data_IF_784615198815
#
_entry.id   IF_784615198815
#
_cell.length_a   1.000
_cell.length_b   1.000
_cell.length_c   1.000
_cell.angle_alpha   90.00
_cell.angle_beta   90.00
_cell.angle_gamma   90.00
#
_symmetry.space_group_name_H-M   'P 1'
#
loop_
_entity.id
_entity.type
_entity.pdbx_description
1 polymer ?
#
# COMPACT_ATOMS: atom_id res chain seq x y z
N UNK A 1 -5.86 -6.77 0.58
CA UNK A 1 -6.07 -5.17 1.29
C UNK A 1 -5.54 -4.47 0.68
N UNK A 2 -6.53 -3.47 0.56
CA UNK A 2 -6.26 -1.76 0.16
C UNK A 2 -5.75 -1.02 0.90
N UNK A 3 -5.18 -1.28 1.96
CA UNK A 3 -4.50 -1.09 2.84
C UNK A 3 -2.97 -0.01 2.53
N UNK A 4 -2.75 -1.29 1.63
CA UNK A 4 -1.24 -0.13 1.33
C UNK A 4 -0.91 0.59 0.01
N UNK A 5 -1.65 1.41 0.07
CA UNK A 5 -1.63 2.11 -1.44
C UNK A 5 -0.87 3.58 -1.08
N UNK A 6 -0.95 3.97 -0.01
CA UNK A 6 0.27 4.98 0.74
C UNK A 6 1.76 4.41 0.57
N UNK A 7 2.65 4.70 -0.17
CA UNK A 7 3.61 4.04 -0.54
C UNK A 7 4.47 5.01 0.69
N UNK A 8 4.42 4.19 1.92
CA UNK A 8 5.33 5.01 3.13
C UNK A 8 7.27 4.85 2.11
N UNK A 9 7.51 6.05 3.39
CA UNK A 9 8.89 6.77 2.60
C UNK A 9 9.51 5.26 3.31
N UNK A 10 10.10 4.48 2.97
CA UNK A 10 11.15 3.58 3.25
C UNK A 10 12.51 3.80 3.37
N UNK A 11 13.45 3.29 3.88
CA UNK A 11 15.06 3.69 4.03
C UNK A 11 15.30 2.20 4.21
N UNK A 12 16.16 1.62 2.92
CA UNK A 12 16.58 0.45 3.08
C UNK A 12 18.08 0.49 3.14
N UNK A 13 18.61 -0.52 4.01
CA UNK A 13 20.55 -0.30 4.11
C UNK A 13 20.23 -1.76 3.87
N UNK A 14 21.67 -2.45 3.42
CA UNK A 14 22.28 -3.64 3.92
C UNK A 14 23.85 -3.32 3.64
N UNK A 15 24.06 -4.59 5.33
CA UNK A 15 25.78 -4.21 5.32
C UNK A 15 26.58 -5.60 5.39
N UNK A 16 27.32 -5.85 4.54
CA UNK A 16 28.10 -7.27 4.43
C UNK A 16 28.91 -7.31 6.23
N UNK A 17 29.24 -8.62 5.94
CA UNK A 17 29.78 -9.21 7.48
C UNK A 17 28.76 -8.95 8.78
N UNK A 18 27.63 -8.92 8.43
CA UNK A 18 26.44 -9.00 9.51
C UNK A 18 25.56 -9.92 9.14
N UNK A 19 24.37 -10.09 10.57
CA UNK A 19 23.50 -10.66 10.50
C UNK A 19 22.46 -9.95 10.78
N UNK A 20 21.36 -10.79 11.02
CA UNK A 20 19.84 -9.83 11.95
C UNK A 20 20.32 -9.11 13.23
N UNK A 21 20.99 -9.94 14.20
CA UNK A 21 20.94 -9.53 15.21
C UNK A 21 22.07 -7.85 15.58
N UNK A 22 22.88 -8.22 14.02
CA UNK A 22 23.63 -6.25 14.03
C UNK A 22 22.54 -5.65 13.56
N UNK A 23 21.64 -5.93 12.71
CA UNK A 23 20.36 -5.57 12.32
C UNK A 23 19.47 -4.78 13.87
N UNK A 24 19.48 -5.63 14.91
CA UNK A 24 18.89 -4.94 15.48
C UNK A 24 19.43 -4.18 16.97
N UNK A 25 20.77 -4.32 16.74
CA UNK A 25 21.78 -3.35 17.33
C UNK A 25 21.71 -2.12 16.54
N UNK A 26 21.62 -2.11 15.57
CA UNK A 26 21.74 -1.05 15.12
C UNK A 26 20.34 -0.42 14.81
N UNK A 27 19.35 -0.77 15.29
CA UNK A 27 17.95 -0.07 15.23
C UNK A 27 17.71 -0.02 16.57
N UNK A 28 18.00 -0.19 17.54
CA UNK A 28 17.73 0.44 18.76
C UNK A 28 18.85 1.46 19.06
N UNK A 29 19.56 1.35 18.42
CA UNK A 29 21.04 2.76 19.02
C UNK A 29 20.55 3.46 18.30
N UNK A 30 20.19 3.32 16.62
CA UNK A 30 19.22 4.41 16.10
C UNK A 30 18.03 5.28 16.24
N UNK A 31 16.93 4.23 16.86
CA UNK A 31 16.10 5.10 17.28
C UNK A 31 16.34 5.66 18.78
N UNK A 32 16.96 5.19 19.71
CA UNK A 32 17.06 6.06 21.27
C UNK A 32 17.98 6.93 20.58
N UNK A 33 18.92 7.37 19.88
CA UNK A 33 19.93 8.11 19.36
C UNK A 33 18.41 9.20 18.29
N UNK A 34 17.99 8.62 17.98
CA UNK A 34 17.01 10.12 17.18
C UNK A 34 16.55 10.64 18.14
N UNK A 35 15.72 9.67 19.26
CA UNK A 35 15.04 10.26 20.65
C UNK A 35 15.24 11.29 21.02
N UNK A 36 16.89 10.30 21.35
CA UNK A 36 17.75 12.01 22.22
C UNK A 36 17.78 13.13 21.42
N UNK A 37 18.03 12.99 20.16
CA UNK A 37 18.14 14.62 19.51
C UNK A 37 17.60 14.76 18.58
N UNK A 38 16.31 14.48 18.68
CA UNK A 38 14.75 15.07 18.01
C UNK A 38 13.82 15.83 19.31
N UNK A 39 14.01 15.08 20.17
CA UNK A 39 12.88 14.88 21.57
C UNK A 39 13.65 15.56 22.49
N UNK A 40 15.14 15.15 22.48
CA UNK A 40 15.52 15.69 23.87
C UNK A 40 15.26 14.68 24.64
N UNK A 41 15.32 13.35 24.81
CA UNK A 41 14.79 12.52 25.50
C UNK A 41 14.55 10.92 25.13
N UNK A 42 15.09 9.74 25.86
CA UNK A 42 14.35 8.47 25.80
C UNK A 42 12.40 8.02 25.58
N UNK A 43 12.49 9.01 26.71
CA UNK A 43 11.21 8.88 26.89
C UNK A 43 10.23 9.94 26.25
N UNK A 44 9.41 8.97 24.93
CA UNK A 44 8.54 10.02 24.04
C UNK A 44 7.16 9.40 24.72
N UNK A 45 5.99 10.22 23.84
CA UNK A 45 4.55 10.12 24.25
C UNK A 45 4.11 10.50 22.90
N UNK A 46 3.10 9.15 22.47
CA UNK A 46 2.49 9.34 20.85
C UNK A 46 1.09 9.02 21.65
N UNK A 47 0.07 10.41 21.36
CA UNK A 47 -1.10 10.04 21.48
C UNK A 47 -1.91 10.17 22.89
N UNK A 48 -0.60 10.56 24.19
CA UNK A 48 -0.44 10.53 25.32
C UNK A 48 -0.01 8.56 26.14
N UNK A 49 0.19 7.94 24.85
CA UNK A 49 0.60 6.86 25.19
C UNK A 49 2.10 7.14 25.54
N UNK A 50 3.00 6.52 26.58
CA UNK A 50 4.50 6.69 26.94
C UNK A 50 5.26 5.23 26.51
N UNK A 51 6.32 6.29 25.44
CA UNK A 51 7.26 4.69 25.11
C UNK A 51 8.51 4.95 25.23
N UNK A 52 8.92 4.21 25.93
CA UNK A 52 10.19 4.08 26.67
C UNK A 52 11.55 3.18 25.68
N UNK A 53 11.94 4.37 25.40
CA UNK A 53 13.10 3.94 24.38
C UNK A 53 14.42 3.79 24.83
N UNK A 54 14.63 4.31 25.84
CA UNK A 54 16.12 4.46 26.85
C UNK A 54 15.82 2.71 27.48
N UNK A 55 15.14 1.86 27.67
CA UNK A 55 14.98 0.50 27.81
C UNK A 55 15.50 -0.09 27.09
N UNK A 56 16.34 -1.61 26.99
CA UNK A 56 16.81 -2.66 26.12
C UNK A 56 14.82 -2.66 25.82
N UNK A 57 15.18 -2.93 24.10
CA UNK A 57 14.13 -3.37 23.73
C UNK A 57 13.76 -4.94 23.98
N UNK A 58 12.45 -5.61 24.20
CA UNK A 58 11.87 -6.25 24.30
C UNK A 58 12.72 -7.33 22.93
N UNK A 59 12.77 -9.20 23.63
CA UNK A 59 13.27 -9.70 22.25
C UNK A 59 12.08 -11.06 22.38
N UNK A 60 11.44 -11.70 21.58
CA UNK A 60 10.30 -12.33 21.46
C UNK A 60 9.99 -12.76 20.15
N UNK A 61 10.32 -14.29 20.13
CA UNK A 61 9.81 -15.14 19.10
C UNK A 61 8.39 -14.99 18.54
N UNK A 62 8.30 -15.17 17.33
CA UNK A 62 6.66 -15.22 17.21
C UNK A 62 6.30 -16.73 17.93
N UNK A 63 6.81 -17.66 17.91
CA UNK A 63 6.23 -18.80 18.66
C UNK A 63 5.67 -17.92 19.91
N UNK A 64 6.68 -17.61 20.80
CA UNK A 64 6.33 -16.71 22.23
C UNK A 64 5.72 -15.47 22.40
N UNK A 65 6.05 -14.72 21.34
CA UNK A 65 4.34 -13.70 21.28
C UNK A 65 2.86 -14.55 21.49
N UNK A 66 2.73 -15.40 20.20
CA UNK A 66 1.47 -16.28 20.43
C UNK A 66 1.59 -16.82 21.35
N UNK A 67 2.04 -17.14 21.72
CA UNK A 67 1.64 -18.23 23.20
C UNK A 67 1.39 -16.87 24.36
N UNK A 68 1.95 -16.01 24.43
CA UNK A 68 2.02 -14.55 25.55
C UNK A 68 0.74 -14.28 25.20
N UNK A 69 -0.18 -13.86 24.18
CA UNK A 69 -1.09 -13.11 24.06
C UNK A 69 -2.18 -13.74 23.09
N UNK A 70 -2.34 -14.82 22.52
CA UNK A 70 -3.50 -15.96 21.89
C UNK A 70 -3.34 -16.90 23.32
N UNK A 71 -2.25 -17.27 24.31
CA UNK A 71 -2.63 -18.45 24.79
C UNK A 71 -2.15 -19.68 24.22
N UNK A 72 -2.00 -19.55 22.77
CA UNK A 72 -1.92 -21.13 21.85
C UNK A 72 -0.20 -21.22 21.81
N UNK A 73 0.34 -22.46 22.31
CA UNK A 73 1.88 -22.80 22.20
C UNK A 73 1.78 -23.54 20.65
N UNK A 74 2.35 -22.58 19.97
CA UNK A 74 3.12 -23.21 17.98
C UNK A 74 3.85 -24.45 18.25
N UNK A 75 4.75 -24.54 19.00
CA UNK A 75 5.60 -25.30 19.12
C UNK A 75 5.16 -26.96 19.77
N UNK A 76 4.00 -26.77 19.95
CA UNK A 76 3.08 -28.07 20.77
C UNK A 76 2.12 -28.17 19.15
N UNK A 77 1.97 -27.88 18.32
CA UNK A 77 1.39 -27.57 17.44
C UNK A 77 2.20 -28.88 15.80
N UNK A 78 1.43 -30.36 15.90
CA UNK A 78 1.94 -31.07 15.26
C UNK A 78 2.13 -30.85 13.82
N UNK A 79 1.30 -30.61 13.09
CA UNK A 79 1.02 -30.44 11.57
C UNK A 79 0.65 -28.96 10.90
N UNK A 80 0.04 -29.24 9.57
CA UNK A 80 -0.76 -28.44 8.96
C UNK A 80 -2.17 -28.16 9.12
N UNK A 81 -2.54 -29.29 9.35
CA UNK A 81 -4.24 -30.00 9.62
C UNK A 81 -4.50 -29.43 11.25
N UNK A 82 -3.40 -29.73 12.17
CA UNK A 82 -3.85 -29.42 13.23
C UNK A 82 -3.86 -27.70 13.42
N UNK A 83 -2.81 -26.38 12.92
CA UNK A 83 -2.70 -25.35 12.44
C UNK A 83 -4.37 -24.70 12.16
N UNK A 84 -4.81 -25.59 10.99
CA UNK A 84 -6.06 -25.09 10.25
C UNK A 84 -7.04 -25.50 11.46
N UNK A 85 -7.49 -26.58 11.92
CA UNK A 85 -8.48 -26.72 13.56
C UNK A 85 -8.04 -25.94 14.42
N UNK A 86 -6.54 -25.35 14.63
CA UNK A 86 -6.61 -24.53 15.66
C UNK A 86 -7.32 -22.84 15.56
N UNK A 87 -7.03 -22.56 13.66
CA UNK A 87 -7.53 -21.39 13.03
C UNK A 87 -8.96 -21.08 13.70
N UNK A 88 -9.41 -22.65 13.46
CA UNK A 88 -10.96 -22.76 12.92
C UNK A 88 -11.89 -22.38 14.18
N UNK A 89 -11.31 -23.14 15.39
CA UNK A 89 -11.82 -22.88 16.82
C UNK A 89 -11.06 -21.33 17.73
N UNK A 90 -10.45 -20.61 16.79
CA UNK A 90 -9.66 -19.58 17.02
C UNK A 90 -11.05 -18.40 15.94
N UNK A 91 -11.16 -18.67 15.16
CA UNK A 91 -12.22 -17.84 14.31
C UNK A 91 -10.78 -17.00 13.50
N UNK A 92 -9.74 -17.68 13.42
CA UNK A 92 -8.83 -17.11 12.20
C UNK A 92 -8.79 -17.41 11.08
N UNK A 93 -9.39 -16.14 9.74
CA UNK A 93 -9.51 -16.97 8.71
C UNK A 93 -8.31 -17.17 8.02
N UNK A 94 -8.57 -18.16 7.29
CA UNK A 94 -7.44 -18.70 6.26
C UNK A 94 -7.95 -19.22 5.26
N UNK A 95 -6.61 -19.49 4.68
CA UNK A 95 -6.95 -19.66 2.99
C UNK A 95 -6.29 -21.29 2.79
N UNK A 96 -6.97 -22.71 2.22
CA UNK A 96 -6.78 -23.97 2.43
C UNK A 96 -5.51 -24.23 1.66
N UNK A 97 -4.29 -23.21 0.53
CA UNK A 97 -2.98 -23.37 0.95
C UNK A 97 -2.19 -23.39 1.75
N UNK A 98 -2.58 -22.63 3.04
CA UNK A 98 -2.22 -22.38 3.79
C UNK A 98 -1.30 -23.15 5.12
N UNK A 99 0.11 -23.38 5.02
CA UNK A 99 0.72 -24.29 6.12
C UNK A 99 0.86 -23.69 7.76
N UNK A 100 1.39 -24.25 8.47
CA UNK A 100 1.37 -24.39 9.92
C UNK A 100 1.82 -22.85 9.97
N UNK A 101 3.03 -22.27 9.12
CA UNK A 101 3.89 -21.44 9.77
C UNK A 101 2.70 -19.67 9.08
N UNK A 102 1.66 -19.59 7.94
CA UNK A 102 1.09 -19.06 7.50
C UNK A 102 0.21 -18.67 8.62
N UNK A 103 -0.01 -19.78 9.16
CA UNK A 103 -1.53 -19.82 10.30
C UNK A 103 -1.26 -19.26 11.78
N UNK A 104 0.76 -19.46 11.90
CA UNK A 104 1.14 -18.70 13.07
C UNK A 104 1.03 -17.15 12.94
N UNK A 105 1.61 -16.81 11.58
CA UNK A 105 1.55 -15.65 11.36
C UNK A 105 0.10 -14.91 11.29
N UNK A 106 -0.79 -15.11 10.73
CA UNK A 106 -2.31 -15.05 11.11
C UNK A 106 -2.40 -14.39 12.31
N UNK A 107 -2.65 -15.78 13.40
CA UNK A 107 -2.31 -15.58 14.82
C UNK A 107 -1.60 -14.14 15.20
N UNK A 108 -0.93 -13.98 14.49
CA UNK A 108 0.63 -13.04 15.50
C UNK A 108 -0.44 -11.98 15.08
N UNK A 109 -0.43 -11.47 13.86
CA UNK A 109 -1.67 -10.30 13.22
C UNK A 109 -2.87 -10.19 14.11
N UNK A 110 -3.39 -11.06 14.46
CA UNK A 110 -5.03 -10.85 14.74
C UNK A 110 -4.56 -10.87 16.38
N UNK A 111 -3.70 -11.34 17.29
CA UNK A 111 -3.96 -11.41 18.50
C UNK A 111 -2.58 -10.52 19.23
N UNK A 112 -1.76 -10.33 18.70
CA UNK A 112 -0.24 -9.89 18.86
C UNK A 112 0.37 -8.30 18.80
N UNK A 113 -0.13 -8.23 17.21
CA UNK A 113 0.57 -6.83 16.94
C UNK A 113 0.20 -5.54 17.90
N UNK A 114 -1.25 -5.35 17.54
CA UNK A 114 -2.01 -4.10 18.38
C UNK A 114 -1.29 -4.13 20.29
N UNK A 115 -0.69 -5.36 21.03
CA UNK A 115 -0.42 -5.02 22.08
C UNK A 115 0.86 -4.64 22.44
N UNK A 116 1.87 -4.94 21.13
CA UNK A 116 3.27 -4.23 20.66
C UNK A 116 3.50 -3.01 20.93
N UNK A 117 3.31 -2.28 22.05
CA UNK A 117 3.02 -1.13 22.39
C UNK A 117 4.74 0.08 22.96
N UNK A 118 5.31 -1.03 23.19
CA UNK A 118 6.75 -0.49 23.87
C UNK A 118 7.57 -1.26 22.81
N UNK A 119 8.99 -0.66 22.59
CA UNK A 119 9.65 -1.56 21.25
C UNK A 119 10.02 -2.70 21.86
N UNK A 120 9.59 -3.32 20.69
CA UNK A 120 10.00 -5.21 20.77
C UNK A 120 9.88 -5.98 19.29
N UNK A 121 11.03 -6.43 19.44
CA UNK A 121 11.44 -7.27 18.12
C UNK A 121 10.80 -8.49 18.14
N UNK A 122 9.79 -8.77 17.18
CA UNK A 122 9.40 -10.22 16.65
C UNK A 122 10.46 -11.11 16.14
N UNK A 123 10.90 -12.42 16.21
CA UNK A 123 12.07 -12.85 15.73
C UNK A 123 11.48 -14.50 15.58
N UNK A 124 12.11 -14.50 14.59
CA UNK A 124 11.76 -16.49 14.33
C UNK A 124 10.54 -16.31 13.67
N UNK A 125 10.33 -15.62 12.40
CA UNK A 125 9.67 -15.76 11.14
C UNK A 125 9.41 -17.10 10.77
N UNK A 126 8.05 -17.91 10.80
CA UNK A 126 7.97 -18.85 9.39
C UNK A 126 8.81 -18.94 8.29
N UNK A 127 9.19 -20.21 7.95
CA UNK A 127 10.02 -20.26 6.73
C UNK A 127 8.79 -19.72 5.46
N UNK A 128 7.39 -20.08 5.38
CA UNK A 128 6.82 -20.23 4.84
C UNK A 128 6.15 -18.31 3.75
N UNK A 129 7.10 -17.68 5.13
CA UNK A 129 6.43 -15.95 4.84
C UNK A 129 7.46 -15.31 4.52
N UNK A 130 8.43 -15.85 4.22
CA UNK A 130 10.09 -15.67 4.10
C UNK A 130 11.05 -16.09 2.89
N UNK A 131 11.13 -15.51 1.99
CA UNK A 131 11.39 -16.51 0.55
C UNK A 131 13.08 -16.02 0.51
N UNK A 132 13.38 -15.07 0.84
CA UNK A 132 14.61 -14.12 0.91
C UNK A 132 15.53 -14.62 1.92
N UNK A 133 15.36 -14.93 2.77
CA UNK A 133 15.65 -14.95 4.32
C UNK A 133 16.53 -16.31 4.60
N UNK A 134 17.63 -16.27 5.04
CA UNK A 134 18.34 -17.03 5.82
C UNK A 134 17.26 -18.00 6.17
N UNK A 135 17.39 -19.28 6.46
CA UNK A 135 17.61 -20.55 7.54
C UNK A 135 17.96 -19.85 8.72
N UNK A 136 17.41 -20.60 9.91
CA UNK A 136 18.08 -20.68 11.62
C UNK A 136 18.89 -22.18 10.91
N UNK A 137 20.11 -22.45 11.76
CA UNK A 137 20.83 -23.44 11.35
C UNK A 137 20.30 -24.90 12.23
N UNK A 138 19.68 -23.92 13.59
CA UNK A 138 19.12 -24.93 15.12
C UNK A 138 17.43 -25.33 14.34
N UNK A 139 17.01 -24.51 13.99
CA UNK A 139 15.23 -25.07 13.59
C UNK A 139 15.21 -24.50 12.28
N UNK A 140 15.33 -25.05 10.45
CA UNK A 140 15.24 -24.32 9.93
C UNK A 140 13.87 -24.58 9.39
N UNK A 141 12.68 -24.69 9.52
CA UNK A 141 11.31 -24.23 9.70
C UNK A 141 11.52 -22.63 9.89
N UNK A 142 12.09 -22.09 10.42
CA UNK A 142 12.08 -20.71 11.12
C UNK A 142 13.48 -20.32 10.34
N UNK A 143 13.37 -18.33 9.91
CA UNK A 143 14.09 -17.93 9.63
C UNK A 143 14.82 -16.72 10.33
N UNK A 144 16.44 -16.68 9.94
CA UNK A 144 16.28 -15.11 10.91
C UNK A 144 16.38 -14.23 10.12
N UNK A 145 15.07 -13.76 11.12
CA UNK A 145 14.07 -12.01 10.80
C UNK A 145 14.03 -11.89 12.16
N UNK A 146 13.46 -10.58 11.81
CA UNK A 146 12.64 -9.95 12.69
C UNK A 146 11.73 -8.72 12.38
N UNK A 147 10.99 -8.66 12.62
CA UNK A 147 9.99 -6.92 12.62
C UNK A 147 10.09 -6.53 13.94
N UNK A 148 10.02 -5.53 13.88
CA UNK A 148 10.08 -4.40 14.75
C UNK A 148 8.85 -3.57 14.85
N UNK A 149 8.65 -3.83 16.03
CA UNK A 149 7.42 -3.21 16.68
C UNK A 149 7.49 -2.00 17.59
N UNK A 150 6.30 -1.22 17.43
CA UNK A 150 6.42 -0.36 18.54
C UNK A 150 4.67 0.48 18.28
N UNK A 151 3.90 0.87 19.42
CA UNK A 151 2.85 1.21 19.33
C UNK A 151 1.56 0.45 18.29
N UNK A 152 2.36 -0.79 18.55
CA UNK A 152 1.35 -1.33 17.69
C UNK A 152 1.50 -1.71 16.30
N UNK A 153 2.49 -1.10 15.95
CA UNK A 153 2.78 -0.42 13.96
C UNK A 153 4.36 -1.44 14.15
N UNK A 154 4.25 -2.19 12.79
CA UNK A 154 5.34 -2.27 12.38
C UNK A 154 6.48 -1.36 11.95
N UNK A 155 8.26 -1.10 12.44
CA UNK A 155 8.17 0.05 12.15
C UNK A 155 9.69 -0.69 11.32
N UNK A 156 10.34 -1.75 11.31
CA UNK A 156 11.09 -2.02 10.88
C UNK A 156 11.12 -3.61 10.40
N UNK A 157 11.34 -4.08 9.30
CA UNK A 157 11.34 -5.33 8.72
C UNK A 157 13.33 -5.83 8.31
N UNK A 158 13.34 -6.54 8.83
CA UNK A 158 15.29 -7.38 8.82
C UNK A 158 15.44 -8.62 8.65
N UNK A 159 16.25 -9.20 7.72
CA UNK A 159 16.68 -10.11 7.89
C UNK A 159 18.14 -10.49 7.67
N UNK A 160 18.99 -11.73 8.34
CA UNK A 160 20.28 -12.09 7.39
C UNK A 160 20.06 -12.45 5.95
N UNK A 161 20.43 -12.20 4.92
CA UNK A 161 20.41 -11.88 3.65
C UNK A 161 20.22 -13.71 3.13
N UNK A 162 19.45 -14.50 2.37
CA UNK A 162 19.92 -15.53 2.04
C UNK A 162 21.08 -15.59 0.66
N UNK A 163 22.18 -15.87 1.46
CA UNK A 163 23.32 -15.97 0.23
C UNK A 163 23.96 -17.24 -0.85
N UNK A 164 22.99 -18.15 -0.13
CA UNK A 164 23.38 -19.39 -1.10
C UNK A 164 22.39 -19.78 -2.40
N UNK A 165 22.31 -19.86 -3.64
CA UNK A 165 22.19 -19.42 -4.41
C UNK A 165 21.08 -21.04 -4.98
N UNK A 166 22.01 -22.29 -4.37
CA UNK A 166 20.98 -22.95 -4.27
C UNK A 166 19.65 -23.51 -3.29
N UNK A 167 19.69 -22.83 -2.17
CA UNK A 167 18.31 -22.73 -1.17
C UNK A 167 18.04 -21.94 -1.89
N UNK A 168 18.32 -20.61 -2.52
CA UNK A 168 17.42 -19.52 -3.38
C UNK A 168 16.61 -20.09 -4.09
N UNK A 169 17.02 -20.69 -5.23
CA UNK A 169 16.17 -21.58 -6.45
C UNK A 169 15.27 -22.73 -5.78
N UNK A 170 15.63 -23.09 -4.79
CA UNK A 170 14.32 -23.45 -3.65
C UNK A 170 13.13 -23.10 -3.31
N UNK A 171 13.51 -22.16 -3.16
CA UNK A 171 12.56 -21.02 -2.67
C UNK A 171 12.07 -20.35 -3.19
N UNK A 172 12.08 -19.50 -5.01
CA UNK A 172 11.50 -19.55 -5.74
C UNK A 172 10.87 -20.31 -6.31
N UNK A 173 11.21 -21.47 -6.90
CA UNK A 173 10.44 -22.44 -6.82
C UNK A 173 9.37 -22.92 -6.00
N UNK A 174 9.17 -22.49 -4.82
CA UNK A 174 7.97 -22.80 -3.71
C UNK A 174 7.41 -21.87 -4.51
N UNK A 175 7.71 -20.27 -4.34
CA UNK A 175 6.67 -19.16 -4.60
C UNK A 175 6.14 -19.48 -6.17
N UNK A 176 6.87 -19.60 -7.38
CA UNK A 176 6.53 -20.05 -8.46
C UNK A 176 5.08 -20.89 -8.48
N UNK A 177 5.29 -22.17 -7.54
CA UNK A 177 4.08 -23.13 -7.28
C UNK A 177 3.04 -22.58 -6.63
N UNK A 178 3.07 -21.43 -5.45
CA UNK A 178 2.36 -20.68 -5.43
C UNK A 178 1.83 -19.69 -5.99
N UNK A 179 2.49 -19.06 -6.97
CA UNK A 179 1.41 -18.07 -8.40
C UNK A 179 0.96 -18.99 -9.15
N UNK A 180 0.97 -20.13 -9.40
CA UNK A 180 1.03 -20.97 -9.93
C UNK A 180 -0.91 -21.27 -9.19
N UNK A 181 -0.72 -21.52 -8.36
CA UNK A 181 -2.21 -21.86 -7.35
C UNK A 181 -3.29 -20.69 -7.05
N UNK A 182 -2.82 -19.08 -8.01
CA UNK A 182 -3.52 -18.29 -8.00
C UNK A 182 -2.94 -17.05 -6.75
N UNK A 183 -1.94 -17.44 -5.70
CA UNK A 183 -1.11 -16.28 -4.93
C UNK A 183 -0.72 -15.37 -5.71
N UNK A 184 -1.65 -13.71 -5.75
CA UNK A 184 -0.99 -12.64 -6.50
C UNK A 184 0.25 -12.40 -5.82
N UNK A 185 0.54 -12.56 -4.48
CA UNK A 185 1.80 -12.07 -3.89
C UNK A 185 2.65 -12.47 -3.88
N UNK A 186 2.78 -13.70 -4.51
CA UNK A 186 4.15 -14.74 -4.34
C UNK A 186 5.02 -14.12 -5.90
N UNK A 187 6.05 -14.46 -5.53
CA UNK A 187 7.51 -14.05 -6.15
C UNK A 187 7.84 -15.04 -7.17
N UNK A 188 7.86 -14.11 -8.31
CA UNK A 188 8.30 -15.36 -9.69
C UNK A 188 10.13 -15.37 -9.59
N UNK A 189 10.33 -16.19 -10.10
CA UNK A 189 11.73 -16.90 -10.15
C UNK A 189 12.73 -15.65 -10.79
N UNK A 190 13.55 -15.05 -10.50
CA UNK A 190 14.48 -14.09 -10.85
C UNK A 190 15.66 -15.00 -11.32
N UNK A 191 16.16 -15.27 -12.39
CA UNK A 191 17.47 -15.84 -12.90
C UNK A 191 18.63 -14.70 -13.11
N UNK A 192 18.08 -13.56 -13.24
CA UNK A 192 19.72 -12.70 -13.10
C UNK A 192 19.58 -12.42 -11.57
N UNK A 193 19.27 -12.10 -10.49
CA UNK A 193 19.21 -12.45 -9.37
C UNK A 193 19.95 -13.59 -8.39
N UNK A 194 19.57 -14.62 -9.25
CA UNK A 194 20.13 -16.04 -9.12
C UNK A 194 21.89 -16.52 -9.56
N UNK A 195 21.62 -16.03 -10.94
CA UNK A 195 23.40 -15.47 -11.30
C UNK A 195 24.32 -14.31 -10.68
N UNK A 196 23.68 -13.47 -10.15
CA UNK A 196 24.71 -12.20 -8.88
C UNK A 196 24.79 -13.42 -7.65
N UNK A 197 24.05 -14.04 -7.10
CA UNK A 197 24.22 -14.82 -6.48
C UNK A 197 25.09 -15.88 -6.40
N UNK A 198 25.03 -16.58 -7.27
CA UNK A 198 26.47 -17.26 -8.17
C UNK A 198 27.54 -16.55 -8.34
N UNK A 199 27.68 -15.52 -8.72
CA UNK A 199 29.22 -14.75 -8.31
C UNK A 199 29.81 -14.42 -7.41
N UNK A 200 28.77 -14.25 -6.37
CA UNK A 200 29.14 -14.03 -4.62
C UNK A 200 28.46 -12.91 -4.01
N UNK A 201 28.16 -13.59 -2.99
CA UNK A 201 27.39 -12.28 -2.09
C UNK A 201 27.55 -12.84 -0.41
N UNK A 202 28.25 -11.78 0.29
CA UNK A 202 28.99 -12.03 1.46
C UNK A 202 27.88 -12.55 2.40
N UNK A 203 27.76 -12.91 4.05
CA UNK A 203 27.02 -12.66 4.78
C UNK A 203 26.84 -11.36 4.89
N UNK A 204 25.15 -10.99 4.71
CA UNK A 204 24.65 -9.17 5.01
C UNK A 204 23.45 -9.18 5.89
N UNK A 205 23.81 -8.72 6.36
CA UNK A 205 21.95 -8.21 7.30
C UNK A 205 21.31 -7.39 5.81
N UNK A 206 20.29 -7.73 5.88
CA UNK A 206 19.27 -6.09 5.39
C UNK A 206 18.52 -5.62 6.27
N UNK A 207 18.06 -3.99 6.60
CA UNK A 207 16.93 -4.03 6.91
C UNK A 207 16.14 -2.64 6.12
N UNK A 208 14.68 -2.71 6.32
CA UNK A 208 13.75 -1.74 5.83
C UNK A 208 13.25 -0.95 6.92
N UNK A 209 13.38 0.53 6.70
CA UNK A 209 12.48 1.00 8.52
C UNK A 209 11.52 1.97 7.39
N UNK A 210 10.36 2.15 8.13
CA UNK A 210 9.31 2.43 7.96
C UNK A 210 9.64 4.21 8.57
N UNK A 211 10.22 5.20 7.62
CA UNK A 211 10.76 6.50 7.86
C UNK A 211 9.26 7.70 8.37
N UNK A 212 8.15 7.49 7.99
CA UNK A 212 6.66 8.21 8.08
C UNK A 212 6.37 7.89 9.62
N UNK A 213 6.53 6.71 9.38
CA UNK A 213 5.99 6.04 11.25
C UNK A 213 6.52 6.74 12.15
N UNK A 214 7.89 6.50 12.01
CA UNK A 214 9.01 6.94 12.68
C UNK A 214 8.90 8.25 13.28
N UNK A 215 8.97 9.31 11.75
CA UNK A 215 8.39 10.79 12.06
C UNK A 215 7.27 11.08 12.80
N UNK A 216 6.30 10.53 12.42
CA UNK A 216 4.77 10.05 13.60
C UNK A 216 5.21 10.04 14.89
N UNK A 217 5.40 9.43 15.43
CA UNK A 217 6.12 9.02 16.67
C UNK A 217 6.66 9.47 17.29
N UNK A 218 8.06 10.45 16.74
CA UNK A 218 8.87 11.39 17.54
C UNK A 218 8.17 12.43 17.62
N UNK A 219 7.49 13.35 16.27
CA UNK A 219 6.70 14.08 16.27
C UNK A 219 5.59 14.56 17.28
N UNK A 220 4.68 13.47 17.43
CA UNK A 220 3.26 13.20 18.06
C UNK A 220 2.22 13.59 16.73
N UNK A 221 2.42 13.13 15.84
CA UNK A 221 1.49 13.58 14.48
C UNK A 221 0.78 12.10 14.22
N UNK A 222 -0.22 12.17 14.44
CA UNK A 222 -1.47 11.18 14.26
C UNK A 222 -1.95 11.13 13.15
N UNK A 223 -1.66 11.85 11.79
CA UNK A 223 -1.89 11.69 10.32
C UNK A 223 -0.86 11.74 9.43
N UNK A 224 -0.14 10.66 8.76
CA UNK A 224 1.00 10.34 7.89
C UNK A 224 0.77 11.56 7.10
N UNK A 225 -0.08 12.33 6.49
CA UNK A 225 0.01 13.25 5.31
C UNK A 225 0.78 14.37 6.34
N UNK A 226 0.72 14.92 7.79
CA UNK A 226 1.26 15.80 8.20
C UNK A 226 2.92 15.74 8.67
N UNK A 227 3.65 14.07 7.86
CA UNK A 227 4.91 14.75 8.60
C UNK A 227 5.39 13.85 7.10
N UNK A 228 4.78 14.13 5.70
CA UNK A 228 4.74 13.74 4.83
C UNK A 228 5.56 15.20 3.75
N UNK A 229 6.73 14.90 3.36
CA UNK A 229 7.30 16.54 2.60
C UNK A 229 6.53 17.03 1.44
N UNK A 230 6.06 16.12 1.03
CA UNK A 230 5.54 16.48 -0.40
C UNK A 230 3.80 15.45 -0.05
N UNK A 231 2.73 15.89 0.58
CA UNK A 231 1.66 14.85 0.60
C UNK A 231 0.88 15.40 -1.05
N UNK A 232 0.28 14.23 -1.35
CA UNK A 232 -0.80 14.68 -2.65
C UNK A 232 -2.00 14.57 -2.34
N UNK A 233 -2.20 15.96 -2.37
CA UNK A 233 -3.59 16.88 -1.06
C UNK A 233 -4.52 16.73 -2.63
N UNK A 234 -6.11 16.73 -2.48
CA UNK A 234 -7.05 17.32 -3.27
C UNK A 234 -6.34 18.99 -3.77
N UNK A 235 -6.90 19.32 -4.57
CA UNK A 235 -7.12 21.18 -4.70
C UNK A 235 -7.54 21.49 -3.97
N UNK A 236 -7.59 21.91 -2.69
CA UNK A 236 -8.33 22.74 -2.48
C UNK A 236 -9.08 24.08 -3.29
N UNK A 237 -10.40 23.79 -3.58
CA UNK A 237 -11.01 24.76 -5.05
C UNK A 237 -10.52 26.20 -5.08
N UNK A 238 -10.14 26.65 -6.33
CA UNK A 238 -9.31 27.48 -6.41
C UNK A 238 -8.80 28.79 -6.15
N UNK A 239 -7.88 29.14 -5.56
CA UNK A 239 -7.72 30.71 -5.45
C UNK A 239 -6.71 30.88 -6.73
N UNK A 240 -7.40 32.19 -7.12
CA UNK A 240 -6.46 32.87 -8.79
C UNK A 240 -5.15 33.32 -8.28
N UNK A 241 -4.06 32.75 -8.49
CA UNK A 241 -2.74 33.70 -8.45
C UNK A 241 -2.60 34.98 -8.73
N UNK A 242 -3.31 35.83 -8.10
CA UNK A 242 -3.01 36.97 -8.15
C UNK A 242 -1.28 37.37 -8.09
N UNK A 243 -0.52 37.71 -8.84
CA UNK A 243 1.18 38.29 -8.14
C UNK A 243 0.92 39.61 -7.50
N UNK A 244 1.75 39.15 -6.25
CA UNK A 244 1.62 40.28 -5.55
C UNK A 244 2.35 39.74 -4.14
N UNK A 245 3.70 40.48 -3.99
CA UNK A 245 4.61 40.41 -2.90
C UNK A 245 4.27 40.84 -1.51
N UNK A 246 3.65 40.39 -0.60
CA UNK A 246 4.04 41.11 0.73
C UNK A 246 3.72 40.03 1.97
N UNK A 247 4.85 40.31 2.33
CA UNK A 247 5.28 39.18 3.85
C UNK A 247 4.21 40.07 5.18
N UNK A 248 3.72 39.38 5.53
CA UNK A 248 3.12 39.86 7.42
C UNK A 248 2.81 38.30 8.07
N UNK A 249 2.95 37.67 9.39
CA UNK A 249 2.55 36.74 10.11
C UNK A 249 0.58 37.13 10.32
N UNK A 250 0.23 35.84 9.75
CA UNK A 250 -1.13 35.72 10.38
C UNK A 250 -1.51 34.69 11.00
N UNK A 251 -2.29 35.09 12.32
CA UNK A 251 -2.65 33.65 13.19
C UNK A 251 -3.02 32.78 12.91
N UNK A 252 -2.52 31.65 13.12
CA UNK A 252 -3.46 30.05 13.08
C UNK A 252 -4.62 29.82 13.51
N UNK A 253 -5.33 30.03 12.41
CA UNK A 253 -6.80 28.90 12.22
C UNK A 253 -6.66 27.57 12.18
N UNK A 254 -6.92 27.05 13.13
CA UNK A 254 -6.90 25.70 13.61
C UNK A 254 -8.18 25.21 12.54
N UNK A 255 -8.39 25.01 11.83
CA UNK A 255 -9.46 24.00 10.55
C UNK A 255 -9.36 22.91 11.19
N UNK A 256 -10.34 22.50 11.64
CA UNK A 256 -10.49 20.51 11.60
C UNK A 256 -11.01 20.44 10.66
N UNK A 257 -10.98 19.05 10.49
CA UNK A 257 -10.49 18.00 9.26
C UNK A 257 -11.89 18.11 8.96
N UNK A 258 -12.49 18.79 7.23
CA UNK A 258 -13.44 18.54 7.07
C UNK A 258 -14.15 17.26 7.10
N UNK A 259 -15.29 16.68 8.09
CA UNK A 259 -15.14 15.49 8.14
C UNK A 259 -16.67 15.52 6.87
N UNK A 260 -16.45 14.41 5.71
CA UNK A 260 -17.15 14.69 4.09
C UNK A 260 -18.19 13.81 5.07
N UNK A 261 -19.62 13.81 4.91
CA UNK A 261 -20.72 13.02 5.31
C UNK A 261 -20.92 12.73 4.63
N UNK A 262 -21.17 11.38 4.27
CA UNK A 262 -22.15 10.49 3.28
C UNK A 262 -23.43 10.28 3.80
N UNK A 263 -23.73 10.21 4.77
CA UNK A 263 -25.35 10.06 5.06
C UNK A 263 -26.47 10.02 4.19
N UNK A 264 -26.49 10.95 3.30
CA UNK A 264 -27.23 11.05 2.46
C UNK A 264 -26.75 10.60 1.23
N UNK A 265 -25.88 10.18 0.86
CA UNK A 265 -25.43 9.34 -0.53
C UNK A 265 -26.08 7.99 -0.34
N UNK A 266 -26.63 7.12 -1.64
CA UNK A 266 -27.22 6.19 -1.98
C UNK A 266 -26.30 5.55 -2.48
N UNK A 267 -25.80 4.51 -2.27
CA UNK A 267 -24.35 3.58 -3.17
C UNK A 267 -25.87 2.40 -3.79
N UNK A 268 -25.66 2.42 -5.11
CA UNK A 268 -26.14 1.52 -5.93
C UNK A 268 -25.83 0.02 -5.41
N UNK A 269 -26.60 -0.76 -5.92
CA UNK A 269 -26.16 -2.45 -4.99
C UNK A 269 -25.18 -3.19 -5.70
N UNK A 270 -24.54 -3.72 -5.46
CA UNK A 270 -23.73 -4.89 -6.29
C UNK A 270 -24.13 -5.31 -7.30
N UNK A 271 -23.46 -6.02 -8.59
CA UNK A 271 -24.36 -6.77 -9.55
C UNK A 271 -24.12 -8.02 -8.98
N UNK A 272 -25.37 -9.04 -9.06
CA UNK A 272 -25.13 -10.51 -8.86
C UNK A 272 -24.28 -11.54 -9.65
N UNK A 273 -24.41 -11.31 -11.15
CA UNK A 273 -23.87 -12.01 -12.15
C UNK A 273 -22.51 -11.23 -12.25
N UNK A 274 -21.42 -12.62 -11.86
CA UNK A 274 -20.02 -12.08 -11.78
C UNK A 274 -19.59 -12.07 -13.48
N UNK A 275 -18.50 -11.14 -13.79
CA UNK A 275 -17.88 -11.44 -15.23
C UNK A 275 -16.45 -12.24 -15.21
N UNK A 276 -16.73 -13.12 -15.58
CA UNK A 276 -15.24 -14.21 -16.00
C UNK A 276 -14.68 -12.73 -16.51
N UNK A 277 -13.25 -13.23 -16.14
CA UNK A 277 -11.86 -12.30 -16.69
C UNK A 277 -11.46 -12.80 -17.99
N UNK A 278 -11.68 -13.68 -18.74
CA UNK A 278 -11.87 -13.92 -20.01
C UNK A 278 -12.47 -12.58 -20.91
N UNK A 279 -13.58 -12.31 -20.26
CA UNK A 279 -14.67 -11.23 -20.87
C UNK A 279 -13.91 -9.86 -19.98
N UNK A 280 -13.67 -9.39 -19.05
CA UNK A 280 -13.03 -8.20 -18.44
C UNK A 280 -12.07 -7.95 -19.28
N UNK A 281 -11.09 -8.78 -19.19
CA UNK A 281 -9.72 -8.74 -20.09
C UNK A 281 -10.08 -8.21 -21.35
N UNK A 282 -11.01 -8.31 -21.75
CA UNK A 282 -11.42 -7.64 -23.17
C UNK A 282 -10.96 -6.18 -23.42
N UNK A 283 -11.28 -5.89 -22.45
CA UNK A 283 -11.72 -4.33 -21.83
C UNK A 283 -10.34 -3.82 -21.99
N UNK A 284 -10.33 -2.89 -22.61
CA UNK A 284 -8.80 -1.60 -22.99
C UNK A 284 -9.05 -0.51 -22.26
N UNK A 285 -8.72 -0.42 -20.83
CA UNK A 285 -8.57 0.51 -20.04
C UNK A 285 -7.24 1.28 -19.87
N UNK A 286 -6.84 2.93 -20.39
CA UNK A 286 -5.70 3.37 -20.32
C UNK A 286 -6.09 4.86 -20.19
N UNK A 287 -5.07 5.05 -19.13
CA UNK A 287 -5.16 6.71 -19.20
C UNK A 287 -5.01 7.64 -20.58
N UNK A 288 -5.72 8.68 -20.70
CA UNK A 288 -5.92 9.60 -21.60
C UNK A 288 -5.85 11.03 -21.25
N UNK A 289 -4.59 12.13 -21.84
CA UNK A 289 -4.80 13.49 -21.17
C UNK A 289 -5.61 14.10 -22.29
N UNK A 290 -6.11 14.74 -21.55
CA UNK A 290 -6.85 16.07 -21.91
C UNK A 290 -6.29 17.03 -22.86
N UNK A 291 -6.27 16.81 -24.18
CA UNK A 291 -5.30 18.58 -25.02
C UNK A 291 -6.33 19.15 -24.95
N UNK A 292 -7.80 18.87 -25.76
CA UNK A 292 -8.98 20.13 -25.57
C UNK A 292 -10.10 19.68 -24.87
N UNK A 293 -11.04 20.57 -24.81
CA UNK A 293 -12.02 20.21 -24.03
C UNK A 293 -13.03 21.64 -24.71
N UNK A 294 -14.40 20.83 -25.32
CA UNK A 294 -15.28 22.13 -25.49
C UNK A 294 -16.47 21.78 -25.57
N UNK A 295 -17.01 22.57 -25.04
CA UNK A 295 -18.71 22.07 -25.21
C UNK A 295 -19.54 21.89 -26.85
N UNK A 296 -20.23 21.25 -27.15
CA UNK A 296 -20.73 20.38 -27.85
C UNK A 296 -22.00 21.41 -28.41
N UNK A 297 -21.78 21.95 -29.49
CA UNK A 297 -22.68 23.27 -30.22
C UNK A 297 -24.69 22.59 -30.12
N UNK A 298 -24.80 23.14 -29.09
CA UNK A 298 -26.70 22.64 -29.34
C UNK A 298 -27.09 21.75 -28.16
N UNK A 299 -25.89 21.22 -27.64
CA UNK A 299 -26.59 20.20 -26.60
C UNK A 299 -25.54 21.15 -25.01
N UNK A 300 -26.86 20.94 -24.48
CA UNK A 300 -26.66 21.88 -23.00
C UNK A 300 -25.97 20.95 -21.96
N UNK A 301 -25.30 19.24 -22.17
CA UNK A 301 -25.18 18.20 -21.58
C UNK A 301 -23.60 17.74 -22.16
N UNK A 302 -23.45 17.74 -23.26
CA UNK A 302 -22.45 17.34 -23.80
C UNK A 302 -20.69 18.06 -24.06
N UNK A 303 -19.72 17.34 -23.31
CA UNK A 303 -18.31 17.79 -23.99
C UNK A 303 -18.04 17.39 -24.66
N UNK A 304 -17.14 17.80 -25.67
CA UNK A 304 -16.31 17.36 -26.54
C UNK A 304 -14.52 17.09 -26.03
N UNK A 305 -14.11 15.99 -25.71
CA UNK A 305 -12.47 15.65 -25.68
C UNK A 305 -11.93 15.62 -26.84
N UNK A 306 -11.10 15.99 -27.15
CA UNK A 306 -9.73 15.61 -27.95
C UNK A 306 -8.42 15.24 -26.70
N UNK A 307 -8.06 13.61 -26.73
CA UNK A 307 -7.52 12.72 -26.33
C UNK A 307 -6.40 12.49 -26.62
N UNK A 308 -5.39 12.61 -25.97
CA UNK A 308 -3.71 12.02 -26.13
C UNK A 308 -4.22 10.57 -25.49
N UNK A 309 -3.76 9.59 -25.97
CA UNK A 309 -3.99 8.13 -26.05
C UNK A 309 -2.60 7.72 -26.19
N UNK A 310 -1.55 8.23 -26.56
CA UNK A 310 -0.36 7.66 -26.24
C UNK A 310 -0.36 6.64 -27.77
N UNK A 311 -1.51 7.00 -28.72
CA UNK A 311 -1.47 6.38 -30.33
C UNK A 311 -0.67 6.99 -31.21
N UNK A 312 -0.50 8.26 -30.87
CA UNK A 312 0.25 9.22 -31.85
C UNK A 312 -0.56 9.77 -32.67
N UNK A 313 -2.01 9.41 -32.14
CA UNK A 313 -3.73 10.05 -33.42
C UNK A 313 -4.44 10.90 -32.13
N UNK A 314 -5.15 11.93 -32.10
CA UNK A 314 -5.42 11.98 -31.27
C UNK A 314 -7.48 11.46 -31.00
N UNK A 315 -7.70 11.04 -30.08
CA UNK A 315 -9.11 10.35 -29.86
C UNK A 315 -9.86 11.74 -29.66
N UNK A 316 -10.93 11.49 -29.87
CA UNK A 316 -12.47 12.33 -29.65
C UNK A 316 -13.07 11.14 -28.77
N UNK A 317 -13.70 11.65 -27.71
CA UNK A 317 -14.86 11.06 -26.23
C UNK A 317 -16.04 12.56 -26.27
N UNK A 318 -16.98 12.12 -26.52
CA UNK A 318 -18.23 12.77 -26.17
C UNK A 318 -18.49 12.22 -25.03
N UNK A 319 -18.60 12.99 -24.04
CA UNK A 319 -18.84 12.56 -22.24
C UNK A 319 -20.46 13.78 -21.73
N UNK A 320 -21.48 13.47 -21.37
CA UNK A 320 -22.49 13.86 -20.95
C UNK A 320 -22.33 14.70 -19.49
N UNK A 321 -21.25 15.42 -19.24
CA UNK A 321 -20.71 15.81 -17.78
C UNK A 321 -20.88 17.24 -18.17
N UNK A 322 -21.37 18.16 -19.09
CA UNK A 322 -21.15 19.72 -18.96
C UNK A 322 -22.11 20.19 -17.93
N UNK A 323 -22.99 19.43 -16.77
CA UNK A 323 -23.46 20.05 -16.23
C UNK A 323 -22.80 19.99 -14.85
N UNK A 324 -21.22 19.12 -14.74
CA UNK A 324 -20.53 19.10 -13.54
C UNK A 324 -19.39 19.53 -13.79
N UNK A 325 -18.97 19.96 -14.93
CA UNK A 325 -17.68 20.38 -15.39
C UNK A 325 -17.76 21.99 -16.47
N UNK A 326 -16.62 22.39 -16.37
CA UNK A 326 -16.62 23.52 -17.21
C UNK A 326 -15.42 23.12 -17.90
N UNK A 327 -15.00 23.05 -19.28
CA UNK A 327 -13.82 22.57 -20.22
C UNK A 327 -12.47 23.19 -19.74
N UNK A 328 -12.59 24.23 -19.66
CA UNK A 328 -11.09 24.66 -18.90
C UNK A 328 -10.40 24.23 -17.77
N UNK A 329 -11.37 23.60 -17.12
CA UNK A 329 -11.06 22.24 -15.77
C UNK A 329 -10.23 21.62 -16.05
N UNK A 330 -10.54 21.05 -17.53
CA UNK A 330 -10.54 19.42 -17.77
C UNK A 330 -9.24 19.62 -18.25
N UNK A 331 -8.70 20.63 -19.16
CA UNK A 331 -8.02 20.56 -20.40
C UNK A 331 -6.42 20.57 -19.10
N UNK A 332 -5.42 19.48 -19.76
CA UNK A 332 -4.01 18.94 -19.51
C UNK A 332 -4.75 18.03 -18.23
N UNK A 333 -5.55 17.65 -17.63
CA UNK A 333 -5.78 16.73 -16.59
C UNK A 333 -5.68 15.23 -17.19
N UNK A 334 -5.09 14.09 -17.08
CA UNK A 334 -5.14 12.62 -17.18
C UNK A 334 -6.37 12.16 -16.25
N UNK A 335 -6.90 11.57 -17.49
CA UNK A 335 -8.54 11.28 -17.14
C UNK A 335 -8.38 9.11 -17.81
N UNK A 336 -9.69 8.57 -17.11
CA UNK A 336 -9.18 6.80 -17.27
C UNK A 336 -10.73 6.94 -18.43
N UNK A 337 -10.12 5.83 -18.94
CA UNK A 337 -11.42 5.66 -20.34
C UNK A 337 -10.70 4.15 -21.00
N UNK A 338 -12.04 3.86 -21.23
CA UNK A 338 -12.19 2.71 -22.02
C UNK A 338 -11.73 3.04 -23.52
N UNK A 339 -11.19 2.51 -24.42
CA UNK A 339 -10.59 2.74 -25.50
C UNK A 339 -11.27 1.80 -26.60
N UNK A 340 -11.55 0.82 -26.33
CA UNK A 340 -11.76 -0.26 -27.21
C UNK A 340 -13.39 -0.53 -27.47
N UNK A 341 -13.97 0.55 -27.08
CA UNK A 341 -15.57 0.33 -27.85
C UNK A 341 -15.60 0.71 -28.78
N UNK A 342 -16.93 0.26 -29.72
CA UNK A 342 -17.20 0.55 -30.80
C UNK A 342 -17.44 1.95 -31.21
N UNK A 343 -17.15 2.95 -32.04
CA UNK A 343 -17.46 4.22 -32.29
C UNK A 343 -18.69 4.32 -32.19
N UNK A 344 -19.63 5.32 -31.41
CA UNK A 344 -20.83 6.07 -31.36
C UNK A 344 -20.73 7.54 -32.01
N UNK A 345 -21.59 7.42 -32.98
CA UNK A 345 -22.21 8.82 -33.41
C UNK A 345 -23.08 9.83 -32.74
N UNK A 346 -22.87 10.94 -31.90
CA UNK A 346 -23.46 11.73 -30.93
C UNK A 346 -23.32 12.89 -31.65
N UNK A 347 -24.29 13.93 -32.03
CA UNK A 347 -24.46 15.16 -32.45
C UNK A 347 -23.73 15.24 -33.56
N UNK A 348 -23.74 14.35 -34.24
CA UNK A 348 -22.52 14.35 -35.56
C UNK A 348 -21.47 14.22 -35.06
N UNK A 349 -20.94 13.73 -34.37
CA UNK A 349 -19.62 13.89 -33.99
C UNK A 349 -19.64 12.33 -33.55
N UNK A 350 -18.35 12.05 -34.10
CA UNK A 350 -18.05 10.27 -33.52
C UNK A 350 -17.24 10.03 -32.26
N UNK A 351 -17.67 9.49 -31.39
CA UNK A 351 -17.25 9.31 -30.05
C UNK A 351 -16.19 7.60 -30.06
N UNK A 352 -15.26 7.75 -30.17
CA UNK A 352 -14.30 6.39 -29.87
C UNK A 352 -13.84 6.21 -28.65
N UNK A 353 -14.95 5.65 -27.48
CA UNK A 353 -14.68 5.05 -25.87
C UNK A 353 -15.65 5.85 -24.99
N UNK A 354 -15.27 5.94 -23.84
CA UNK A 354 -15.62 5.81 -22.70
C UNK A 354 -14.87 6.95 -21.50
N UNK A 355 -15.35 7.94 -21.19
CA UNK A 355 -14.54 8.54 -19.69
C UNK A 355 -15.48 7.41 -18.44
N UNK A 356 -14.95 7.41 -17.96
CA UNK A 356 -14.66 6.86 -16.65
C UNK A 356 -15.50 7.82 -15.33
N UNK A 357 -16.32 7.83 -14.69
CA UNK A 357 -17.05 8.50 -13.71
C UNK A 357 -17.64 7.59 -12.69
N UNK A 358 -16.90 8.11 -11.20
CA UNK A 358 -17.78 7.64 -10.13
C UNK A 358 -19.05 8.57 -10.59
N UNK A 359 -20.33 8.28 -10.18
CA UNK A 359 -21.90 8.72 -9.74
C UNK A 359 -22.39 8.23 -8.15
N UNK A 360 -22.47 9.36 -7.30
CA UNK A 360 -23.70 9.46 -6.31
C UNK A 360 -24.66 9.84 -6.32
N UNK A 361 -25.86 8.93 -6.09
CA UNK A 361 -26.65 9.42 -5.97
C UNK A 361 -27.30 10.00 -4.83
N UNK A 362 -28.26 10.92 -4.73
CA UNK A 362 -28.68 11.58 -3.23
C UNK A 362 -29.72 11.33 -2.69
N UNK A 363 -29.41 10.74 -1.19
CA UNK A 363 -31.48 10.20 -1.23
C UNK A 363 -32.25 11.30 -0.58
N UNK A 364 -33.38 11.18 -1.37
CA UNK A 364 -34.75 11.78 -1.35
C UNK A 364 -34.41 12.97 -2.17
N UNK A 365 -33.47 12.76 -3.23
CA UNK A 365 -33.89 13.65 -4.43
C UNK A 365 -33.90 12.77 -5.60
N UNK A 366 -33.83 13.76 -6.47
CA UNK A 366 -33.01 13.08 -8.05
C UNK A 366 -31.65 13.81 -8.58
N UNK A 367 -31.20 14.49 -7.99
CA UNK A 367 -29.99 14.71 -8.26
C UNK A 367 -28.68 13.87 -7.96
N UNK A 368 -27.74 13.61 -8.58
CA UNK A 368 -26.93 13.28 -8.88
C UNK A 368 -25.38 14.21 -8.73
N UNK A 369 -24.77 13.39 -8.14
CA UNK A 369 -22.64 13.78 -8.11
C UNK A 369 -22.33 12.88 -8.62
N UNK A 370 -21.74 13.89 -9.53
CA UNK A 370 -20.55 12.93 -10.59
C UNK A 370 -19.21 13.17 -10.81
N UNK A 371 -18.35 12.36 -10.48
CA UNK A 371 -16.58 12.63 -10.44
C UNK A 371 -16.27 11.96 -11.39
N UNK A 372 -15.38 12.66 -12.02
CA UNK A 372 -14.36 11.92 -13.19
C UNK A 372 -13.16 11.13 -12.74
N UNK A 373 -12.97 10.07 -13.20
CA UNK A 373 -11.64 9.48 -12.75
C UNK A 373 -10.57 10.26 -12.98
N UNK A 374 -9.72 10.64 -12.23
CA UNK A 374 -8.70 11.70 -12.66
C UNK A 374 -7.74 10.55 -12.33
N UNK A 375 -6.28 10.24 -12.64
CA UNK A 375 -5.05 10.15 -12.61
C UNK A 375 -3.90 10.79 -12.10
N UNK A 376 -2.86 10.72 -11.88
CA UNK A 376 -1.97 11.64 -11.33
C UNK A 376 -1.22 11.79 -12.92
N UNK A 377 -0.60 13.36 -12.76
CA UNK A 377 -0.66 14.41 -14.61
C UNK A 377 0.86 13.64 -14.69
N UNK A 378 1.82 12.84 -14.28
CA UNK A 378 2.98 12.18 -14.38
C UNK A 378 2.28 10.85 -15.17
N UNK A 379 1.43 10.29 -14.94
CA UNK A 379 0.84 8.92 -15.67
C UNK A 379 1.52 9.42 -16.98
N UNK A 380 1.79 8.64 -17.90
CA UNK A 380 1.92 8.71 -19.34
C UNK A 380 0.87 8.38 -20.21
N UNK A 381 0.06 8.87 -21.44
CA UNK A 381 -0.66 8.99 -22.42
C UNK A 381 -0.47 7.24 -22.73
N UNK A 382 -1.77 7.27 -22.86
CA UNK A 382 -1.96 5.36 -23.50
C UNK A 382 -1.47 4.09 -22.26
N UNK A 383 -1.17 5.00 -21.08
CA UNK A 383 -0.63 3.87 -19.95
C UNK A 383 -2.00 2.93 -19.45
N UNK A 384 -1.81 1.84 -19.84
CA UNK A 384 -2.33 0.54 -19.69
C UNK A 384 -2.88 0.47 -18.28
N UNK A 385 -4.18 0.63 -17.93
CA UNK A 385 -4.63 -0.24 -16.42
C UNK A 385 -5.01 -1.65 -16.52
N UNK A 386 -4.89 -2.05 -15.23
CA UNK A 386 -4.90 -3.48 -14.91
C UNK A 386 -5.90 -3.78 -13.88
#
# INVERSE_FOLDING_TARGET
>A
GLGDVYKRQLMELYQAYTDYEGMMELTESMFRYLAEKVCGSTLISYNGTPIDLGKPFARLTMTDAVKKYAGIDFDQVADDEEAKRLAEEHHVEYEERHKKGDILNLFFEEYCEHELVQPTFIMDHPIEISPLTKKKPDNPDYVERFEFFMNGWEMANAYSELNDPIDQRERFKAQDALADAGDEEANHTDEDFLNALEIGMPPTGGIGYGIDRLVMLLTDSQAIRDVLLFPTMKSIGGVKAENGVSSKPSEEVKAEPEKIDFSNVKIEPLFEEEVDFDTFSKSDFRAVKVKECVAVPKSKKLLQFTLDDGTGTDRTILSGIHAYYEPEELVGKTLIAITNLPPRKMMGIESCGMLLSAVNNLKDSEDEELHLLMVDNHIPAGAKLY
#
